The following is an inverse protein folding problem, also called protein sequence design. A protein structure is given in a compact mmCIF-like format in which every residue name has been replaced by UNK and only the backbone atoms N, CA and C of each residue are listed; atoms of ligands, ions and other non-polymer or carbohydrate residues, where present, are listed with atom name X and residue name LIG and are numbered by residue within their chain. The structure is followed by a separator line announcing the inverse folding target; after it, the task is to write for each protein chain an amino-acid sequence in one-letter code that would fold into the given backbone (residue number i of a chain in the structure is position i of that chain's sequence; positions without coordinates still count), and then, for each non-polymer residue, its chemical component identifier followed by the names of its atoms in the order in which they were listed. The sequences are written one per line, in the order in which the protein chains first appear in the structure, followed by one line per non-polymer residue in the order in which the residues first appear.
data_IF_423797720049
#
_entry.id   IF_423797720049
#
_cell.length_a   1.000
_cell.length_b   1.000
_cell.length_c   1.000
_cell.angle_alpha   90.00
_cell.angle_beta   90.00
_cell.angle_gamma   90.00
#
_symmetry.space_group_name_H-M   'P 1'
#
loop_
_entity.id
_entity.type
_entity.pdbx_description
1 polymer ?
#
# COMPACT_ATOMS: atom_id res chain seq x y z
N UNK A 1 -36.05 -0.84 29.16
CA UNK A 1 -35.21 0.08 28.59
C UNK A 1 -33.95 -0.30 27.54
N UNK A 2 -33.87 0.13 26.52
CA UNK A 2 -33.16 -0.44 25.99
C UNK A 2 -31.36 0.23 25.99
N UNK A 3 -30.55 -0.47 26.61
CA UNK A 3 -29.21 0.35 26.58
C UNK A 3 -28.36 0.75 25.75
N UNK A 4 -28.46 2.17 26.08
CA UNK A 4 -27.85 2.54 24.58
C UNK A 4 -26.46 2.53 24.40
N UNK A 5 -25.59 1.87 25.17
CA UNK A 5 -24.08 0.82 25.03
C UNK A 5 -24.83 -0.09 23.99
N UNK A 6 -25.73 -1.35 24.24
CA UNK A 6 -26.07 -2.36 22.91
C UNK A 6 -25.90 -1.78 21.57
N UNK A 7 -27.47 -0.71 21.78
CA UNK A 7 -27.31 0.04 20.42
C UNK A 7 -26.16 0.54 19.78
N UNK A 8 -25.30 1.07 20.17
CA UNK A 8 -23.81 1.65 19.88
C UNK A 8 -22.78 0.70 19.52
N UNK A 9 -23.15 -0.39 19.78
CA UNK A 9 -21.97 -1.79 19.75
C UNK A 9 -22.73 -2.62 18.76
N UNK A 10 -24.08 -2.72 18.44
CA UNK A 10 -24.72 -3.31 17.13
C UNK A 10 -24.71 -2.46 16.26
N UNK A 11 -24.53 -0.77 16.07
CA UNK A 11 -24.12 -0.18 15.20
C UNK A 11 -22.98 0.09 14.04
N UNK A 12 -21.86 -0.13 15.50
CA UNK A 12 -20.52 -0.35 15.28
C UNK A 12 -19.93 -2.06 14.48
N UNK A 13 -20.63 -2.97 15.21
CA UNK A 13 -20.52 -4.36 14.60
C UNK A 13 -21.26 -4.71 12.80
N UNK A 14 -22.20 -3.40 12.67
CA UNK A 14 -22.61 -3.54 11.67
C UNK A 14 -21.53 -3.00 10.77
N UNK A 15 -21.51 -1.96 11.31
CA UNK A 15 -20.35 -0.77 10.09
C UNK A 15 -18.99 -1.44 9.85
N UNK A 16 -18.59 -2.71 10.87
CA UNK A 16 -17.33 -3.35 11.01
C UNK A 16 -17.56 -4.36 10.05
N UNK A 17 -18.62 -5.06 9.68
CA UNK A 17 -18.78 -6.04 8.81
C UNK A 17 -19.27 -5.25 7.42
N UNK A 18 -19.78 -4.46 7.07
CA UNK A 18 -19.66 -3.82 5.93
C UNK A 18 -18.72 -3.63 5.27
N UNK A 19 -17.56 -2.70 5.83
CA UNK A 19 -15.95 -2.56 5.93
C UNK A 19 -15.24 -3.81 5.46
N UNK A 20 -15.57 -4.67 6.22
CA UNK A 20 -14.76 -6.39 6.24
C UNK A 20 -15.33 -7.15 4.41
N UNK A 21 -16.71 -6.92 4.54
CA UNK A 21 -17.17 -7.32 2.95
C UNK A 21 -16.88 -6.74 1.91
N UNK A 22 -16.79 -5.28 1.67
CA UNK A 22 -16.16 -4.25 0.65
C UNK A 22 -14.43 -4.81 0.56
N UNK A 23 -13.85 -4.83 2.28
CA UNK A 23 -12.34 -5.06 1.79
C UNK A 23 -12.44 -6.55 1.17
N UNK A 24 -12.88 -7.34 1.33
CA UNK A 24 -12.91 -8.96 0.37
C UNK A 24 -13.21 -8.26 -0.85
N UNK A 25 -14.33 -7.48 -1.62
CA UNK A 25 -14.71 -7.48 -2.72
C UNK A 25 -13.25 -6.63 -3.77
N UNK A 26 -12.56 -5.69 -2.78
CA UNK A 26 -11.84 -5.17 -3.27
C UNK A 26 -10.48 -5.74 -3.34
N UNK A 27 -10.04 -6.79 -2.63
CA UNK A 27 -9.14 -7.99 -2.86
C UNK A 27 -9.48 -8.55 -3.84
N UNK A 28 -10.66 -9.52 -4.26
CA UNK A 28 -10.66 -9.94 -5.56
C UNK A 28 -10.39 -9.10 -6.59
N UNK A 29 -11.02 -7.80 -6.71
CA UNK A 29 -10.62 -6.65 -8.12
C UNK A 29 -9.21 -6.72 -8.35
N UNK A 30 -8.60 -6.12 -6.72
CA UNK A 30 -7.13 -6.09 -6.91
C UNK A 30 -6.44 -7.39 -7.47
N UNK A 31 -6.50 -8.43 -7.01
CA UNK A 31 -5.93 -9.59 -7.72
C UNK A 31 -6.45 -9.68 -9.11
N UNK A 32 -7.43 -9.58 -9.80
CA UNK A 32 -7.74 -9.63 -11.00
C UNK A 32 -7.13 -8.15 -11.65
N UNK A 33 -6.74 -7.26 -11.45
CA UNK A 33 -6.50 -6.05 -11.74
C UNK A 33 -4.57 -6.18 -12.38
N UNK A 34 -3.81 -7.14 -10.66
CA UNK A 34 -2.55 -7.78 -10.87
C UNK A 34 -2.45 -8.47 -11.92
N UNK A 35 -3.31 -9.61 -12.31
CA UNK A 35 -2.90 -10.46 -13.06
C UNK A 35 -3.26 -9.96 -14.79
N UNK A 36 -4.08 -8.47 -15.02
CA UNK A 36 -4.18 -7.96 -15.81
C UNK A 36 -2.90 -7.01 -16.16
N UNK A 37 -2.69 -6.79 -15.36
CA UNK A 37 -1.71 -5.82 -15.56
C UNK A 37 -0.01 -6.70 -15.65
N UNK A 38 -0.20 -7.88 -14.95
CA UNK A 38 1.15 -8.81 -15.02
C UNK A 38 1.03 -9.15 -16.70
N UNK A 39 0.32 -9.38 -17.17
CA UNK A 39 -0.14 -10.05 -18.84
C UNK A 39 0.62 -8.57 -19.13
N UNK A 40 0.10 -7.65 -19.26
CA UNK A 40 0.85 -6.29 -19.54
C UNK A 40 2.59 -5.87 -19.64
N UNK A 41 3.29 -6.27 -19.12
CA UNK A 41 4.21 -6.14 -17.97
C UNK A 41 4.88 -7.21 -19.07
N UNK A 42 4.63 -8.43 -18.69
CA UNK A 42 5.39 -10.19 -19.80
C UNK A 42 5.28 -9.52 -20.90
N UNK A 43 4.34 -8.74 -21.37
CA UNK A 43 4.36 -8.39 -23.06
C UNK A 43 5.46 -7.50 -23.54
N UNK A 44 5.69 -6.41 -22.37
CA UNK A 44 6.37 -5.09 -22.79
C UNK A 44 7.97 -5.76 -22.43
N UNK A 45 8.33 -6.79 -21.95
CA UNK A 45 9.27 -7.36 -21.25
C UNK A 45 9.98 -8.40 -22.31
N UNK A 46 8.81 -9.24 -23.07
CA UNK A 46 8.63 -10.35 -23.78
C UNK A 46 9.42 -9.30 -25.57
N UNK A 47 8.89 -8.16 -25.73
CA UNK A 47 9.00 -6.88 -26.34
C UNK A 47 10.38 -5.99 -26.34
N UNK A 48 10.85 -5.66 -25.13
CA UNK A 48 11.44 -4.96 -24.99
C UNK A 48 11.38 -3.37 -24.94
N UNK A 49 9.80 -3.38 -24.18
CA UNK A 49 9.08 -1.49 -24.64
C UNK A 49 9.06 -1.74 -23.17
N UNK A 50 9.46 -0.18 -23.30
CA UNK A 50 9.90 0.38 -22.05
C UNK A 50 8.25 1.24 -22.20
N UNK A 51 7.70 1.73 -22.95
CA UNK A 51 6.50 2.55 -22.67
C UNK A 51 5.44 2.06 -24.11
N UNK A 52 4.54 1.92 -23.72
CA UNK A 52 3.13 1.57 -24.74
C UNK A 52 1.90 2.34 -24.32
N UNK A 53 1.42 2.95 -25.73
CA UNK A 53 0.16 3.75 -25.60
C UNK A 53 -0.94 3.21 -26.39
N UNK A 54 -2.36 3.34 -25.91
CA UNK A 54 -3.29 2.71 -26.83
C UNK A 54 -4.07 4.20 -27.08
N UNK A 55 -5.24 4.28 -27.62
CA UNK A 55 -5.77 5.52 -27.76
C UNK A 55 -6.22 6.22 -26.41
N UNK A 56 -6.34 5.59 -25.03
CA UNK A 56 -6.63 6.52 -24.00
C UNK A 56 -5.85 6.12 -22.81
N UNK A 57 -4.65 4.98 -23.00
CA UNK A 57 -4.03 4.93 -21.90
C UNK A 57 -2.44 4.57 -22.38
N UNK A 58 -1.67 4.59 -21.56
CA UNK A 58 -0.55 4.71 -21.80
C UNK A 58 -0.01 4.05 -20.06
N UNK A 59 1.29 2.72 -20.79
CA UNK A 59 1.51 2.52 -19.49
C UNK A 59 3.30 2.30 -19.80
N UNK A 60 4.23 2.04 -18.61
CA UNK A 60 5.15 2.32 -18.76
C UNK A 60 6.07 1.66 -17.69
N UNK A 61 7.10 0.88 -18.33
CA UNK A 61 7.85 -0.48 -17.38
C UNK A 61 8.96 -0.65 -17.89
N UNK A 62 10.06 0.67 -17.11
CA UNK A 62 11.25 0.37 -16.64
C UNK A 62 11.92 0.55 -15.40
N UNK A 63 13.39 0.12 -15.15
CA UNK A 63 14.00 -0.02 -14.02
C UNK A 63 14.31 1.59 -14.04
N UNK A 64 14.26 1.22 -12.42
CA UNK A 64 13.82 2.66 -11.08
C UNK A 64 15.22 2.32 -10.39
N UNK A 65 16.05 3.50 -10.06
CA UNK A 65 17.22 3.33 -9.15
C UNK A 65 17.05 4.28 -8.11
N UNK A 66 16.50 3.57 -6.88
CA UNK A 66 16.01 4.25 -5.46
C UNK A 66 17.73 4.15 -5.00
N UNK A 67 18.24 5.23 -4.52
CA UNK A 67 19.03 4.74 -2.90
C UNK A 67 18.76 5.79 -1.75
N UNK A 68 18.87 4.37 -1.04
CA UNK A 68 18.79 5.19 0.33
C UNK A 68 19.89 5.25 1.67
N UNK A 69 19.63 5.82 2.24
CA UNK A 69 21.02 5.89 3.44
C UNK A 69 20.61 4.71 4.32
N UNK A 70 21.53 3.55 4.38
CA UNK A 70 21.51 2.91 5.47
C UNK A 70 21.75 2.89 6.99
N UNK A 71 20.62 3.71 7.24
CA UNK A 71 20.47 3.98 8.77
C UNK A 71 20.74 2.92 9.67
N UNK A 72 20.89 1.50 9.64
CA UNK A 72 21.53 0.66 10.74
C UNK A 72 22.67 0.73 10.89
N UNK A 73 23.62 0.87 9.33
CA UNK A 73 24.95 0.24 9.24
C UNK A 73 25.75 2.28 10.21
N UNK A 74 24.53 3.59 10.00
CA UNK A 74 25.02 4.81 10.19
C UNK A 74 24.86 4.75 11.57
N UNK A 75 24.26 4.07 12.44
CA UNK A 75 23.67 4.63 13.93
C UNK A 75 24.88 3.53 14.58
N UNK A 76 24.83 2.08 13.72
CA UNK A 76 26.00 1.53 14.22
C UNK A 76 27.42 1.84 14.29
N UNK A 77 27.94 2.74 13.34
CA UNK A 77 29.50 3.46 13.06
C UNK A 77 29.15 4.88 13.51
N UNK A 78 28.41 5.48 13.47
CA UNK A 78 28.36 6.92 13.67
C UNK A 78 27.01 7.08 14.58
N UNK A 79 26.72 6.54 15.86
CA UNK A 79 25.52 6.93 16.51
C UNK A 79 25.19 8.30 17.02
N UNK A 80 26.14 9.26 17.62
CA UNK A 80 25.78 10.74 17.15
C UNK A 80 25.69 11.43 16.51
N UNK A 81 26.05 11.35 15.19
CA UNK A 81 25.97 11.64 14.02
C UNK A 81 23.83 11.16 13.93
N UNK A 82 23.81 9.59 13.88
CA UNK A 82 22.53 9.64 13.73
C UNK A 82 21.42 10.23 14.53
N UNK A 83 22.12 10.86 15.39
CA UNK A 83 21.34 10.88 17.00
C UNK A 83 20.82 12.37 16.48
N UNK A 84 21.91 13.28 16.30
CA UNK A 84 21.77 14.66 15.45
C UNK A 84 20.64 15.41 14.75
N UNK A 85 20.72 14.10 13.63
CA UNK A 85 19.74 14.15 12.61
C UNK A 85 18.12 13.57 12.40
N UNK A 86 17.90 12.50 13.32
CA UNK A 86 16.77 11.95 13.64
C UNK A 86 16.05 13.14 14.12
N UNK A 87 14.70 12.82 13.17
CA UNK A 87 13.80 13.33 13.80
C UNK A 87 12.68 12.31 14.25
N UNK A 88 11.98 12.93 15.42
CA UNK A 88 11.01 11.77 16.04
C UNK A 88 9.48 12.97 15.51
N UNK A 89 9.10 11.34 14.59
CA UNK A 89 7.64 11.83 14.62
C UNK A 89 6.58 11.19 14.71
N UNK A 90 5.46 11.46 15.27
CA UNK A 90 4.17 10.53 15.86
C UNK A 90 3.17 10.28 15.07
N UNK A 91 3.22 9.33 14.31
CA UNK A 91 1.60 9.44 13.16
C UNK A 91 1.03 8.36 13.73
N UNK A 92 -0.67 8.92 13.91
CA UNK A 92 -1.89 7.50 14.21
C UNK A 92 -2.09 6.95 12.74
N UNK A 93 -1.75 5.33 12.92
CA UNK A 93 -2.37 4.34 12.02
C UNK A 93 -3.44 3.64 12.25
N UNK A 94 -4.66 3.83 11.48
CA UNK A 94 -5.58 3.22 11.37
C UNK A 94 -5.48 1.60 10.63
N UNK A 95 -5.30 0.72 11.80
CA UNK A 95 -5.02 -0.61 11.59
C UNK A 95 -6.61 -1.46 11.78
N UNK A 96 -7.25 -2.29 10.08
CA UNK A 96 -8.51 -2.91 10.62
C UNK A 96 -8.09 -4.63 9.88
N UNK A 97 -8.36 -5.57 11.13
CA UNK A 97 -7.79 -6.40 10.99
C UNK A 97 -8.79 -7.93 11.01
#
# INVERSE_FOLDING_TARGET
MTNYNQIATDNLNALMKEIAEYTRMAEEIGATLDGLTDKLKKHMEENGLESIAGNEHKASYKAVTSSRIDTTALKRDMPEIAAKYTKTTETRRFLFV
#
